data_IF_618941425105
#
_entry.id   IF_618941425105
#
_cell.length_a   1.000
_cell.length_b   1.000
_cell.length_c   1.000
_cell.angle_alpha   90.00
_cell.angle_beta   90.00
_cell.angle_gamma   90.00
#
_symmetry.space_group_name_H-M   'P 1'
#
loop_
_entity.id
_entity.type
_entity.pdbx_description
1 polymer ?
#
# COMPACT_ATOMS: atom_id res chain seq x y z
N UNK A 1 -25.95 25.38 -3.17
CA UNK A 1 -25.90 24.06 -3.56
C UNK A 1 -24.83 23.55 -4.91
N UNK A 2 -23.31 23.17 -4.43
CA UNK A 2 -23.00 22.68 -5.60
C UNK A 2 -23.44 21.60 -6.32
N UNK A 3 -23.44 21.39 -7.59
CA UNK A 3 -24.02 20.70 -8.22
C UNK A 3 -22.64 19.50 -8.54
N UNK A 4 -23.56 18.10 -8.83
CA UNK A 4 -22.58 16.84 -8.88
C UNK A 4 -21.65 16.49 -9.59
N UNK A 5 -21.13 17.72 -10.33
CA UNK A 5 -20.41 17.67 -11.95
C UNK A 5 -19.12 18.48 -11.00
N UNK A 6 -19.98 19.77 -10.54
CA UNK A 6 -18.74 20.66 -9.41
C UNK A 6 -18.15 20.39 -8.55
N UNK A 7 -18.56 19.72 -7.82
CA UNK A 7 -18.35 18.56 -6.62
C UNK A 7 -17.15 17.66 -6.64
N UNK A 8 -17.55 17.28 -8.21
CA UNK A 8 -16.39 16.10 -8.70
C UNK A 8 -15.10 16.51 -9.28
N UNK A 9 -15.31 17.71 -9.83
CA UNK A 9 -14.19 18.75 -10.43
C UNK A 9 -13.72 18.69 -8.55
N UNK A 10 -13.82 19.75 -8.02
CA UNK A 10 -13.37 20.09 -7.11
C UNK A 10 -11.86 18.56 -6.03
N UNK A 11 -12.98 17.62 -6.00
CA UNK A 11 -12.69 16.11 -5.55
C UNK A 11 -11.29 16.04 -6.56
N UNK A 12 -11.14 16.11 -7.66
CA UNK A 12 -10.14 15.99 -8.60
C UNK A 12 -8.67 16.64 -8.32
N UNK A 13 -9.07 18.19 -7.91
CA UNK A 13 -8.22 18.99 -7.52
C UNK A 13 -7.60 19.17 -6.08
N UNK A 14 -8.59 17.76 -5.16
CA UNK A 14 -8.13 17.82 -3.60
C UNK A 14 -6.40 16.69 -3.78
N UNK A 15 -5.93 16.96 -2.52
CA UNK A 15 -4.94 16.30 -2.17
C UNK A 15 -5.84 15.09 -1.32
N UNK A 16 -5.48 13.61 -1.94
CA UNK A 16 -6.16 12.16 -1.41
C UNK A 16 -6.36 11.93 -0.28
N UNK A 17 -6.25 12.54 0.70
CA UNK A 17 -6.61 12.83 2.23
C UNK A 17 -7.58 14.22 2.25
N UNK A 18 -7.92 14.89 1.84
CA UNK A 18 -8.44 16.12 1.89
C UNK A 18 -9.99 15.24 1.18
N UNK A 19 -9.78 14.60 0.02
CA UNK A 19 -11.00 13.86 -0.29
C UNK A 19 -11.59 12.97 0.32
N UNK A 20 -10.71 12.13 1.39
CA UNK A 20 -11.21 11.20 2.08
C UNK A 20 -11.86 11.53 3.11
N UNK A 21 -11.37 13.10 3.88
CA UNK A 21 -12.08 13.97 5.05
C UNK A 21 -13.59 14.34 3.78
N UNK A 22 -13.60 14.48 3.32
CA UNK A 22 -14.77 15.37 2.72
C UNK A 22 -15.97 14.05 1.96
N UNK A 23 -15.54 13.36 2.01
CA UNK A 23 -16.17 12.06 1.53
C UNK A 23 -16.86 11.23 2.70
N UNK A 24 -15.74 10.44 4.15
CA UNK A 24 -16.07 10.34 5.50
C UNK A 24 -17.54 10.70 5.23
N UNK A 25 -18.07 11.62 5.52
CA UNK A 25 -19.14 11.50 6.64
C UNK A 25 -20.11 11.69 5.42
N UNK A 26 -20.44 11.21 4.14
CA UNK A 26 -21.29 11.14 2.70
C UNK A 26 -21.85 9.53 2.78
N UNK A 27 -20.98 8.68 3.10
CA UNK A 27 -21.21 7.11 3.12
C UNK A 27 -21.55 6.87 4.69
N UNK A 28 -22.52 5.90 4.78
CA UNK A 28 -22.83 5.63 6.26
C UNK A 28 -21.72 4.49 6.80
N UNK A 29 -21.56 4.20 7.80
CA UNK A 29 -20.13 3.35 8.61
C UNK A 29 -20.29 2.05 7.82
N UNK A 30 -22.25 1.47 8.17
CA UNK A 30 -22.53 0.25 7.61
C UNK A 30 -21.74 -0.06 6.10
N UNK A 31 -22.12 0.90 5.30
CA UNK A 31 -22.26 1.06 3.92
C UNK A 31 -20.34 0.56 3.43
N UNK A 32 -19.72 1.47 4.30
CA UNK A 32 -17.85 2.09 4.47
C UNK A 32 -17.67 0.29 4.56
N UNK A 33 -18.22 -0.43 5.63
CA UNK A 33 -17.31 -1.57 5.85
C UNK A 33 -18.30 -2.88 5.23
N UNK A 34 -19.17 -2.66 4.22
CA UNK A 34 -19.71 -3.63 3.82
C UNK A 34 -18.72 -3.34 2.16
N UNK A 35 -18.32 -2.17 1.68
CA UNK A 35 -17.34 -1.66 0.97
C UNK A 35 -15.87 -2.21 1.19
N UNK A 36 -15.84 -2.41 2.25
CA UNK A 36 -14.42 -2.56 2.54
C UNK A 36 -14.17 -3.88 2.53
N UNK A 37 -14.94 -5.03 3.33
CA UNK A 37 -15.19 -6.14 3.59
C UNK A 37 -15.27 -7.22 1.28
N UNK A 38 -16.16 -5.98 0.83
CA UNK A 38 -16.11 -6.66 -0.26
C UNK A 38 -15.03 -6.20 -1.08
N UNK A 39 -14.71 -5.46 -0.99
CA UNK A 39 -13.26 -5.01 -2.06
C UNK A 39 -12.11 -5.57 -1.71
N UNK A 40 -11.38 -6.09 -0.09
CA UNK A 40 -10.56 -7.46 0.43
C UNK A 40 -11.17 -8.76 -0.01
N UNK A 41 -12.32 -9.25 -0.19
CA UNK A 41 -12.76 -10.23 -0.87
C UNK A 41 -12.60 -10.67 -2.19
N UNK A 42 -12.39 -9.43 -3.00
CA UNK A 42 -12.31 -9.39 -4.48
C UNK A 42 -11.12 -9.03 -4.41
N UNK A 43 -10.17 -8.06 -3.78
CA UNK A 43 -8.65 -8.58 -3.84
C UNK A 43 -8.10 -9.95 -3.68
N UNK A 44 -8.41 -10.39 -2.38
CA UNK A 44 -8.32 -11.72 -2.30
C UNK A 44 -8.29 -12.94 -3.38
N UNK A 45 -9.54 -12.83 -4.27
CA UNK A 45 -9.68 -13.43 -5.10
C UNK A 45 -8.99 -13.30 -6.43
N UNK A 46 -7.71 -12.18 -6.43
CA UNK A 46 -6.86 -12.06 -7.23
C UNK A 46 -5.63 -11.84 -6.70
N UNK A 47 -5.49 -12.91 -6.15
CA UNK A 47 -3.87 -13.30 -5.87
C UNK A 47 -2.75 -12.76 -6.42
N UNK A 48 -2.44 -11.83 -6.73
CA UNK A 48 -1.61 -10.84 -7.73
C UNK A 48 -0.02 -11.06 -6.61
N UNK A 49 0.82 -11.48 -7.38
CA UNK A 49 2.57 -10.66 -6.97
C UNK A 49 3.02 -9.79 -7.46
N UNK A 50 2.90 -8.86 -6.56
CA UNK A 50 3.78 -7.94 -6.47
C UNK A 50 5.24 -7.80 -5.82
N UNK A 51 6.03 -7.04 -6.48
CA UNK A 51 7.64 -7.11 -6.66
C UNK A 51 7.87 -5.62 -6.71
N UNK A 52 8.20 -5.46 -5.53
CA UNK A 52 8.81 -3.66 -5.23
C UNK A 52 10.34 -3.91 -4.83
N UNK A 53 11.39 -2.86 -5.56
CA UNK A 53 12.97 -3.13 -5.59
C UNK A 53 12.85 -1.39 -4.61
N UNK A 54 13.64 -1.46 -3.28
CA UNK A 54 13.61 0.02 -2.89
C UNK A 54 15.58 0.22 -2.73
N UNK A 55 15.96 1.07 -3.34
CA UNK A 55 17.34 2.05 -2.81
C UNK A 55 17.66 1.99 -1.93
N UNK A 56 18.83 1.58 -1.23
CA UNK A 56 19.50 2.20 0.10
C UNK A 56 19.14 3.60 0.27
N UNK A 57 19.01 4.47 0.24
CA UNK A 57 18.50 5.58 0.17
C UNK A 57 16.74 5.92 1.02
N UNK A 58 16.03 4.74 0.67
CA UNK A 58 14.85 4.70 1.05
C UNK A 58 14.82 4.02 2.09
N UNK A 59 15.35 2.28 2.17
CA UNK A 59 15.03 1.69 3.17
C UNK A 59 16.38 1.17 4.13
N UNK A 60 16.37 0.91 5.04
CA UNK A 60 17.72 0.55 5.66
C UNK A 60 17.26 -0.36 6.95
N UNK A 61 16.17 -0.60 7.00
CA UNK A 61 15.95 -1.43 8.03
C UNK A 61 15.93 -3.20 7.55
N UNK A 62 15.91 -3.95 8.67
CA UNK A 62 16.19 -5.40 8.73
C UNK A 62 15.49 -5.88 8.00
N UNK A 63 15.80 -6.90 6.89
CA UNK A 63 14.36 -7.42 6.44
C UNK A 63 13.31 -8.29 7.01
N UNK A 64 13.53 -8.92 8.27
CA UNK A 64 12.94 -9.65 8.70
C UNK A 64 11.67 -8.80 9.44
N UNK A 65 11.76 -7.08 10.04
CA UNK A 65 11.03 -6.47 10.59
C UNK A 65 9.88 -6.22 8.95
N UNK A 66 10.62 -5.92 7.95
CA UNK A 66 9.80 -5.67 6.83
C UNK A 66 9.14 -6.50 6.56
N UNK A 67 9.95 -7.99 6.78
CA UNK A 67 8.68 -9.55 6.52
C UNK A 67 7.52 -8.90 7.46
N UNK A 68 7.94 -8.78 8.70
CA UNK A 68 7.15 -8.71 10.42
C UNK A 68 5.51 -7.57 9.90
N UNK A 69 6.42 -6.49 9.30
CA UNK A 69 5.14 -5.40 8.85
C UNK A 69 3.98 -5.82 7.85
N UNK A 70 4.53 -6.53 6.82
CA UNK A 70 4.23 -6.85 5.68
C UNK A 70 2.63 -8.05 6.20
N UNK A 71 3.36 -8.70 7.20
CA UNK A 71 2.58 -10.11 7.52
C UNK A 71 2.26 -9.93 8.35
N UNK A 72 1.73 -8.54 9.57
CA UNK A 72 0.90 -7.92 10.07
C UNK A 72 -0.08 -7.19 9.09
N UNK A 73 0.00 -6.58 7.84
CA UNK A 73 -0.94 -6.28 7.20
C UNK A 73 -1.38 -7.41 6.18
N UNK A 74 -1.51 -8.31 7.13
CA UNK A 74 -2.24 -9.42 6.03
C UNK A 74 -1.69 -9.59 4.46
N UNK A 75 -0.67 -9.13 4.54
CA UNK A 75 0.03 -9.62 2.64
C UNK A 75 0.15 -11.11 2.69
N UNK A 76 0.73 -12.07 1.69
CA UNK A 76 0.79 -13.47 2.12
C UNK A 76 2.06 -13.43 1.11
N UNK A 77 2.81 -15.09 1.53
CA UNK A 77 3.92 -14.73 0.07
C UNK A 77 4.93 -13.97 0.66
N UNK A 78 4.85 -13.37 1.44
CA UNK A 78 6.19 -12.56 1.68
C UNK A 78 7.35 -13.21 1.31
N UNK A 79 8.51 -12.33 0.78
CA UNK A 79 10.14 -12.63 0.59
C UNK A 79 10.39 -11.34 0.78
N UNK A 80 11.44 -10.82 1.79
CA UNK A 80 12.16 -10.15 1.70
C UNK A 80 13.56 -10.29 1.34
N UNK A 81 14.49 -9.53 0.71
CA UNK A 81 15.87 -9.74 0.40
C UNK A 81 16.74 -8.49 0.17
N UNK A 82 17.81 -8.51 0.98
CA UNK A 82 18.21 -6.97 0.55
C UNK A 82 20.04 -7.47 0.44
N UNK A 83 20.84 -6.91 -0.45
CA UNK A 83 22.08 -7.15 -0.72
C UNK A 83 22.70 -6.57 0.47
N UNK A 84 23.07 -6.80 1.48
CA UNK A 84 24.05 -6.36 2.10
C UNK A 84 25.40 -7.21 1.77
N UNK A 85 26.03 -6.41 0.99
CA UNK A 85 27.59 -7.06 0.96
C UNK A 85 28.37 -6.86 1.84
N UNK A 86 28.88 -7.79 2.20
CA UNK A 86 30.17 -7.52 3.62
C UNK A 86 31.09 -6.54 3.77
N UNK A 87 31.84 -6.43 1.94
CA UNK A 87 33.26 -5.98 1.59
C UNK A 87 32.83 -5.27 0.43
N UNK A 88 32.63 -4.27 -0.13
CA UNK A 88 32.30 -2.79 -1.46
C UNK A 88 32.33 -1.73 -0.69
N UNK A 89 33.06 -0.54 -0.80
CA UNK A 89 32.46 1.10 -0.60
C UNK A 89 31.98 1.18 -1.72
N UNK A 90 31.86 0.74 -2.82
CA UNK A 90 31.18 1.36 -4.21
C UNK A 90 29.93 0.76 -4.76
N UNK A 91 28.52 -0.42 -3.62
CA UNK A 91 27.68 -0.77 -4.18
C UNK A 91 26.77 -0.48 -3.88
N UNK A 92 25.48 0.63 -5.11
CA UNK A 92 24.45 0.85 -4.38
C UNK A 92 22.98 -0.32 -3.56
N UNK A 93 22.89 -0.53 -2.64
CA UNK A 93 22.24 -1.73 -1.95
C UNK A 93 21.02 -1.20 -2.44
N UNK A 94 20.16 -2.73 -2.46
CA UNK A 94 18.63 -2.45 -2.69
C UNK A 94 18.16 -3.60 -1.78
N UNK A 95 16.71 -3.50 -1.81
CA UNK A 95 15.98 -4.14 -0.86
C UNK A 95 14.84 -4.78 -1.88
N UNK A 96 14.90 -6.09 -1.77
CA UNK A 96 13.77 -6.56 -3.01
C UNK A 96 12.44 -7.19 -2.24
N UNK A 97 11.52 -6.17 -2.08
CA UNK A 97 10.01 -7.37 -1.61
C UNK A 97 9.46 -7.78 -2.22
N UNK A 98 8.47 -9.19 -2.57
CA UNK A 98 8.06 -9.56 -2.88
C UNK A 98 6.57 -9.72 -1.81
N UNK A 99 5.74 -9.66 -2.18
CA UNK A 99 4.51 -10.50 -1.78
C UNK A 99 3.15 -10.65 -2.89
N UNK A 100 2.41 -11.24 -2.19
CA UNK A 100 0.81 -11.66 -2.65
C UNK A 100 0.17 -10.59 -1.67
N UNK A 101 -0.28 -9.48 -2.68
CA UNK A 101 -1.87 -8.89 -2.15
C UNK A 101 -2.98 -10.17 -1.75
N UNK A 102 -3.68 -10.32 -0.60
CA UNK A 102 -4.67 -10.81 -0.37
C UNK A 102 -5.71 -10.13 -1.60
#
# INVERSE_FOLDING_TARGET
MLNAIEASKMLETMSPEERLKALQHKVSVKTKNILDKKIRETIAGFEKKVEITLDENVCRDPDENIEALLRWLWYKDVNVTSDFPAYSESYTWTTTIKFKIP
#
